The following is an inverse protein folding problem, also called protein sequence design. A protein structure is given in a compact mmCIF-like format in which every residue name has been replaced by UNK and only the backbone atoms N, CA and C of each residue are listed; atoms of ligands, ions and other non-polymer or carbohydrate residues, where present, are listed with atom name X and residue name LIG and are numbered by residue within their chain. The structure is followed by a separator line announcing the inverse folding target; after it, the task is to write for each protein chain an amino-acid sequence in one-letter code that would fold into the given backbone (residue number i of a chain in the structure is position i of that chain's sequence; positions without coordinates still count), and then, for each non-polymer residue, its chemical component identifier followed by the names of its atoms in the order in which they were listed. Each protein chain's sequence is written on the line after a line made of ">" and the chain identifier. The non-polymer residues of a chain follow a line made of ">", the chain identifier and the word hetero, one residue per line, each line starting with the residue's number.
data_IF_323007782830
#
_entry.id   IF_323007782830
#
_cell.length_a   1.000
_cell.length_b   1.000
_cell.length_c   1.000
_cell.angle_alpha   90.00
_cell.angle_beta   90.00
_cell.angle_gamma   90.00
#
_symmetry.space_group_name_H-M   'P 1'
#
loop_
_entity.id
_entity.type
_entity.pdbx_description
1 polymer ?
#
# COMPACT_ATOMS: atom_id res chain seq x y z
N UNK A 1 20.89 -2.41 -23.25
CA UNK A 1 20.41 -1.58 -23.73
C UNK A 1 19.87 -1.42 -24.52
N UNK A 2 18.59 -0.47 -24.64
CA UNK A 2 17.79 0.19 -26.03
C UNK A 2 17.69 0.94 -25.93
N UNK A 3 18.39 1.90 -26.74
CA UNK A 3 17.97 3.50 -27.05
C UNK A 3 16.81 3.60 -28.81
N UNK A 4 16.39 4.55 -27.94
CA UNK A 4 15.41 5.22 -29.32
C UNK A 4 15.69 6.59 -29.46
N UNK A 5 15.58 6.85 -30.39
CA UNK A 5 14.92 8.33 -31.49
C UNK A 5 13.81 8.76 -31.04
N UNK A 6 13.45 9.49 -30.08
CA UNK A 6 11.60 9.81 -30.14
C UNK A 6 11.76 11.11 -30.57
N UNK A 7 10.42 11.57 -31.18
CA UNK A 7 10.36 12.63 -31.68
C UNK A 7 9.20 13.14 -30.71
N UNK A 8 9.18 14.48 -30.48
CA UNK A 8 7.97 15.02 -29.16
C UNK A 8 7.25 15.64 -30.58
N UNK A 9 6.13 15.18 -30.27
CA UNK A 9 5.10 15.44 -31.07
C UNK A 9 4.37 17.13 -31.41
N UNK A 10 5.06 17.76 -29.86
CA UNK A 10 4.47 18.86 -29.64
C UNK A 10 5.60 20.23 -30.42
N UNK A 11 6.68 19.97 -30.20
CA UNK A 11 7.95 20.54 -30.71
C UNK A 11 8.66 20.01 -31.95
N UNK A 12 8.44 18.95 -32.42
CA UNK A 12 9.49 18.09 -33.30
C UNK A 12 10.89 17.50 -33.02
N UNK A 13 11.12 18.08 -31.83
CA UNK A 13 12.34 17.68 -31.65
C UNK A 13 12.75 16.35 -31.41
N UNK A 14 13.73 15.61 -31.61
CA UNK A 14 14.44 14.37 -31.49
C UNK A 14 15.18 14.51 -30.11
N UNK A 15 14.62 13.65 -29.88
CA UNK A 15 15.04 13.02 -27.92
C UNK A 15 15.72 11.58 -27.70
N UNK A 16 16.77 11.41 -27.42
CA UNK A 16 17.28 9.93 -27.54
C UNK A 16 17.01 9.64 -26.01
N UNK A 17 16.22 8.60 -25.51
CA UNK A 17 15.91 8.42 -24.21
C UNK A 17 15.62 6.84 -24.10
N UNK A 18 15.87 6.83 -23.24
CA UNK A 18 15.16 4.60 -22.48
C UNK A 18 14.22 5.31 -22.10
N UNK A 19 13.61 6.75 -21.79
CA UNK A 19 11.96 6.48 -21.04
C UNK A 19 11.20 6.49 -22.00
N UNK A 20 10.32 6.18 -22.53
CA UNK A 20 9.23 6.00 -23.00
C UNK A 20 7.82 6.88 -22.97
N UNK A 21 6.99 8.05 -22.79
CA UNK A 21 6.17 8.16 -22.21
C UNK A 21 5.11 8.30 -23.16
N UNK A 22 4.07 7.86 -23.32
CA UNK A 22 2.87 7.94 -24.29
C UNK A 22 1.85 8.27 -22.97
N UNK A 23 1.14 9.40 -23.97
CA UNK A 23 -0.39 10.28 -23.46
C UNK A 23 -1.04 10.13 -24.52
N UNK A 24 -2.12 9.56 -23.40
CA UNK A 24 -3.33 8.54 -24.07
C UNK A 24 -4.50 10.35 -23.72
N UNK A 25 -5.63 10.39 -25.07
CA UNK A 25 -6.65 11.38 -24.59
C UNK A 25 -7.79 10.69 -24.59
N UNK A 26 -9.17 10.71 -23.75
CA UNK A 26 -9.99 10.26 -23.93
C UNK A 26 -11.06 11.18 -23.76
N UNK A 27 -12.39 11.15 -24.43
CA UNK A 27 -13.35 12.22 -24.62
C UNK A 27 -14.44 12.11 -23.61
N UNK A 28 -14.28 10.82 -22.65
CA UNK A 28 -15.10 10.45 -21.55
C UNK A 28 -14.61 10.47 -20.41
N UNK A 29 -14.92 11.00 -19.34
CA UNK A 29 -14.72 10.31 -18.04
C UNK A 29 -14.60 9.16 -17.47
N UNK A 30 -13.41 8.76 -17.26
CA UNK A 30 -12.71 7.73 -17.42
C UNK A 30 -12.82 6.90 -16.15
N UNK A 31 -14.01 6.12 -15.55
CA UNK A 31 -13.89 5.23 -13.86
C UNK A 31 -12.36 5.17 -13.48
N UNK A 32 -12.15 5.79 -12.29
CA UNK A 32 -11.02 5.57 -11.72
C UNK A 32 -10.02 4.21 -11.26
N UNK A 33 -9.71 3.65 -11.87
CA UNK A 33 -9.17 2.02 -11.05
C UNK A 33 -8.12 2.02 -10.87
N UNK A 34 -8.10 1.43 -9.48
CA UNK A 34 -7.28 1.53 -8.32
C UNK A 34 -5.76 0.96 -8.63
N UNK A 35 -4.92 1.29 -8.45
CA UNK A 35 -3.83 -0.07 -8.75
C UNK A 35 -3.31 -1.11 -8.64
N UNK A 36 -2.90 -1.95 -9.03
CA UNK A 36 -2.87 -3.41 -8.56
C UNK A 36 -1.82 -3.65 -8.47
N UNK A 37 -0.61 -2.51 -8.54
CA UNK A 37 1.12 -2.82 -8.45
C UNK A 37 1.37 -1.21 -7.63
N UNK A 38 2.69 -1.60 -7.22
CA UNK A 38 3.12 -0.46 -6.53
C UNK A 38 3.47 0.50 -8.16
N UNK A 39 4.12 -0.07 -8.77
CA UNK A 39 4.33 1.11 -10.05
C UNK A 39 3.30 1.56 -10.54
N UNK A 40 1.75 0.82 -10.77
CA UNK A 40 1.01 1.87 -10.62
C UNK A 40 0.21 3.23 -9.94
N UNK A 41 0.56 2.67 -8.05
CA UNK A 41 0.74 3.94 -7.33
C UNK A 41 1.16 5.11 -7.37
N UNK A 42 2.32 4.79 -8.14
CA UNK A 42 3.04 6.20 -8.59
C UNK A 42 2.22 7.32 -9.74
N UNK A 43 1.20 6.56 -10.70
CA UNK A 43 0.67 7.37 -11.54
C UNK A 43 -0.05 8.50 -10.79
N UNK A 44 -1.01 7.67 -10.03
CA UNK A 44 -1.93 8.72 -8.86
C UNK A 44 -1.25 9.98 -8.28
N UNK A 45 -0.32 10.44 -8.73
CA UNK A 45 0.31 11.66 -8.27
C UNK A 45 0.01 12.49 -9.11
N UNK A 46 -0.19 12.66 -11.16
CA UNK A 46 -0.84 13.46 -11.60
C UNK A 46 -2.45 13.93 -11.32
N UNK A 47 -3.47 12.99 -10.76
CA UNK A 47 -4.73 13.04 -11.22
C UNK A 47 -5.52 13.71 -9.90
N UNK A 48 -4.30 13.99 -8.53
CA UNK A 48 -5.02 14.69 -7.63
C UNK A 48 -4.98 15.68 -6.85
N UNK A 49 -4.65 16.98 -7.74
CA UNK A 49 -4.85 18.04 -7.82
C UNK A 49 -6.29 18.67 -7.49
N UNK A 50 -7.34 17.67 -8.30
CA UNK A 50 -8.65 17.74 -7.92
C UNK A 50 -8.88 17.49 -6.37
N UNK A 51 -8.38 16.91 -5.99
CA UNK A 51 -8.80 16.18 -4.18
C UNK A 51 -8.33 17.02 -3.47
N UNK A 52 -7.11 18.52 -3.39
CA UNK A 52 -6.27 18.89 -2.76
C UNK A 52 -7.62 19.87 -2.03
N UNK A 53 -8.72 20.12 -2.84
CA UNK A 53 -9.59 20.93 -2.21
C UNK A 53 -10.38 20.25 -1.13
N UNK A 54 -10.10 18.68 -0.55
CA UNK A 54 -10.62 17.85 0.38
C UNK A 54 -9.52 17.41 1.49
N UNK A 55 -8.41 18.27 1.36
CA UNK A 55 -7.50 17.88 2.47
C UNK A 55 -8.00 18.43 3.78
N UNK A 56 -8.22 17.90 4.99
CA UNK A 56 -8.39 18.42 6.17
C UNK A 56 -7.41 19.16 6.92
N UNK A 57 -8.17 19.73 8.24
CA UNK A 57 -7.58 20.18 8.69
C UNK A 57 -6.88 19.11 10.06
N UNK A 58 -6.32 19.17 11.15
CA UNK A 58 -6.00 18.39 11.86
C UNK A 58 -7.33 18.49 12.90
N UNK A 59 -7.48 19.80 13.21
CA UNK A 59 -8.70 20.23 14.08
C UNK A 59 -10.32 19.57 13.39
N UNK A 60 -10.15 19.38 12.64
CA UNK A 60 -11.46 18.11 11.71
C UNK A 60 -11.63 16.52 11.51
N UNK A 61 -10.39 16.23 12.19
CA UNK A 61 -10.00 14.79 12.33
C UNK A 61 -10.81 14.18 13.70
N UNK A 62 -11.20 13.50 13.72
CA UNK A 62 -11.88 13.27 15.14
C UNK A 62 -11.43 11.54 15.85
N UNK A 63 -11.02 11.98 16.88
CA UNK A 63 -9.82 10.35 17.30
C UNK A 63 -10.61 9.42 16.66
N UNK A 64 -10.06 8.23 16.90
CA UNK A 64 -9.99 6.91 16.53
C UNK A 64 -9.11 6.39 16.99
N UNK A 65 -9.42 4.75 17.17
CA UNK A 65 -9.09 3.75 18.61
C UNK A 65 -8.12 3.17 17.42
N UNK A 66 -7.32 2.17 17.89
CA UNK A 66 -6.69 1.19 17.10
C UNK A 66 -7.51 0.02 16.80
N UNK A 67 -8.72 -0.18 17.33
CA UNK A 67 -9.64 -1.13 16.93
C UNK A 67 -10.46 -0.69 15.41
N UNK A 68 -10.39 0.40 14.87
CA UNK A 68 -10.78 1.60 14.18
C UNK A 68 -10.32 0.76 12.24
N UNK A 69 -9.30 0.53 13.18
CA UNK A 69 -7.92 0.59 11.99
C UNK A 69 -7.49 -1.15 11.70
N UNK A 70 -8.62 -1.49 12.52
CA UNK A 70 -7.31 -3.23 12.50
C UNK A 70 -8.13 -4.14 11.49
N UNK A 71 -7.46 -4.83 10.78
CA UNK A 71 -8.02 -5.10 9.60
C UNK A 71 -7.10 -6.81 9.67
N UNK A 72 -7.96 -7.43 8.90
CA UNK A 72 -7.13 -8.78 8.34
C UNK A 72 -7.55 -9.57 7.25
N UNK A 73 -6.72 -10.32 6.34
CA UNK A 73 -6.49 -10.63 5.08
C UNK A 73 -5.55 -12.22 5.12
N UNK A 74 -6.43 -13.17 4.38
CA UNK A 74 -5.99 -14.29 4.35
C UNK A 74 -5.33 -14.76 2.89
N UNK A 75 -3.99 -15.03 2.69
CA UNK A 75 -3.76 -15.21 1.87
C UNK A 75 -3.46 -16.71 1.18
N UNK A 76 -4.38 -17.09 -0.09
CA UNK A 76 -5.13 -18.61 -0.12
C UNK A 76 -3.93 -19.33 -0.63
N UNK A 77 -3.23 -19.67 0.23
CA UNK A 77 -1.58 -20.36 -0.64
C UNK A 77 -1.98 -22.19 -0.77
N UNK A 78 -3.27 -22.06 0.05
CA UNK A 78 -3.56 -24.11 0.15
C UNK A 78 -4.84 -24.50 -1.22
N UNK A 79 -5.44 -23.26 -1.73
CA UNK A 79 -6.34 -23.54 -2.70
C UNK A 79 -6.02 -22.59 -3.84
N UNK A 80 -5.15 -21.92 -3.87
CA UNK A 80 -4.90 -21.35 -5.33
C UNK A 80 -3.19 -21.46 -5.39
N UNK A 81 -3.32 -22.24 -6.76
CA UNK A 81 -1.61 -22.90 -7.04
C UNK A 81 -1.31 -21.95 -7.92
N UNK A 82 -1.72 -20.82 -8.86
CA UNK A 82 -0.92 -20.00 -9.53
C UNK A 82 -0.67 -18.82 -8.75
N UNK A 83 -1.41 -19.05 -7.34
CA UNK A 83 -0.60 -17.67 -6.08
C UNK A 83 0.70 -18.39 -5.37
N UNK A 84 0.05 -19.69 -5.20
CA UNK A 84 1.38 -20.32 -4.83
C UNK A 84 2.81 -20.59 -5.31
N UNK A 85 2.50 -20.34 -6.71
CA UNK A 85 3.85 -20.60 -7.58
C UNK A 85 4.42 -19.55 -7.44
N UNK A 86 3.90 -17.81 -6.77
CA UNK A 86 4.50 -16.73 -6.66
C UNK A 86 5.17 -16.97 -5.66
N UNK A 87 4.51 -17.01 -4.01
CA UNK A 87 5.13 -17.43 -3.32
C UNK A 87 6.12 -18.13 -2.54
N UNK A 88 6.50 -19.51 -3.50
CA UNK A 88 6.89 -20.60 -3.48
C UNK A 88 8.61 -20.24 -3.18
N UNK A 89 9.35 -20.26 -2.36
CA UNK A 89 10.92 -20.19 -2.50
C UNK A 89 11.69 -21.55 -2.70
N UNK A 90 12.91 -21.91 -2.47
CA UNK A 90 13.83 -23.22 -2.41
C UNK A 90 12.82 -24.02 -1.21
N UNK A 91 13.28 -25.29 -1.65
CA UNK A 91 12.85 -26.28 -0.96
C UNK A 91 10.92 -26.01 0.02
N UNK A 92 10.60 -25.80 -0.87
CA UNK A 92 9.00 -25.28 -0.49
C UNK A 92 8.16 -24.18 1.13
N UNK A 93 9.41 -23.48 1.15
CA UNK A 93 9.43 -22.32 2.21
C UNK A 93 8.65 -21.11 1.34
N UNK A 94 7.87 -20.49 1.94
CA UNK A 94 7.26 -18.92 1.69
C UNK A 94 8.25 -17.77 1.26
N UNK A 95 8.52 -17.64 0.36
CA UNK A 95 9.60 -16.28 -0.55
C UNK A 95 9.49 -14.76 0.53
N UNK A 96 10.01 -14.32 1.16
CA UNK A 96 9.99 -13.99 2.28
C UNK A 96 9.44 -12.43 1.83
N UNK A 97 10.65 -12.36 0.57
CA UNK A 97 11.00 -11.08 -0.09
C UNK A 97 9.23 -10.65 -0.64
N UNK A 98 8.27 -11.40 -1.12
CA UNK A 98 6.92 -11.16 -1.46
C UNK A 98 6.11 -11.20 -0.17
N UNK A 99 6.31 -11.89 0.83
CA UNK A 99 5.48 -11.54 1.92
C UNK A 99 6.11 -10.18 2.32
N UNK A 100 7.30 -9.26 2.06
CA UNK A 100 7.71 -8.33 3.01
C UNK A 100 6.72 -6.97 2.04
N UNK A 101 6.56 -7.68 0.82
CA UNK A 101 5.68 -6.63 -0.49
C UNK A 101 4.40 -6.47 0.12
N UNK A 102 3.84 -7.58 0.05
CA UNK A 102 2.58 -7.43 0.41
C UNK A 102 2.38 -7.11 2.18
N UNK A 103 2.94 -7.02 3.01
CA UNK A 103 3.12 -6.31 4.40
C UNK A 103 3.03 -4.68 3.81
N UNK A 104 3.89 -4.42 3.27
CA UNK A 104 3.85 -2.77 3.09
C UNK A 104 2.53 -2.92 1.78
N UNK A 105 2.44 -3.46 0.89
CA UNK A 105 0.69 -3.07 0.65
C UNK A 105 -0.13 -3.31 1.55
N UNK A 106 -0.43 -3.58 2.89
CA UNK A 106 -1.34 -3.68 3.62
C UNK A 106 -1.35 -3.20 4.57
N UNK A 107 0.01 -2.59 5.36
CA UNK A 107 0.22 -1.57 6.05
C UNK A 107 -0.32 -0.03 5.11
N UNK A 108 -0.12 -0.11 4.02
CA UNK A 108 -1.26 1.37 3.28
C UNK A 108 -2.21 1.25 3.39
N UNK A 109 -2.94 -0.04 3.09
CA UNK A 109 -4.77 0.04 3.01
C UNK A 109 -4.98 -0.05 4.82
N UNK A 110 -4.33 -0.10 5.64
CA UNK A 110 -4.39 -0.17 7.41
C UNK A 110 -3.98 1.46 7.21
N UNK A 111 -3.44 2.17 6.46
CA UNK A 111 -3.60 3.73 6.66
C UNK A 111 -4.95 4.00 5.98
N UNK A 112 -5.13 3.47 5.44
CA UNK A 112 -6.72 3.99 4.69
C UNK A 112 -7.49 4.02 5.39
N UNK A 113 -7.92 2.41 6.06
CA UNK A 113 -8.65 2.09 7.51
C UNK A 113 -8.81 3.10 8.22
N UNK A 114 -7.43 3.51 8.54
CA UNK A 114 -7.58 4.79 9.92
C UNK A 114 -7.75 6.40 9.92
N UNK A 115 -7.49 6.55 8.17
CA UNK A 115 -7.63 8.20 7.76
C UNK A 115 -9.40 7.96 7.83
N UNK A 116 -10.29 9.12 8.54
CA UNK A 116 -11.59 8.66 8.31
C UNK A 116 -11.71 10.75 8.30
N UNK A 117 -12.03 11.22 6.60
CA UNK A 117 -12.59 12.86 7.13
C UNK A 117 -13.95 12.29 6.56
N UNK A 118 -14.78 13.26 7.52
CA UNK A 118 -15.85 13.65 7.47
C UNK A 118 -16.76 14.27 6.39
N UNK A 119 -15.98 15.33 6.10
CA UNK A 119 -16.40 15.83 5.28
C UNK A 119 -16.26 15.57 3.34
N UNK A 120 -15.32 14.62 3.69
CA UNK A 120 -15.34 14.21 2.18
C UNK A 120 -16.47 13.31 1.73
N UNK A 121 -16.84 13.37 0.35
CA UNK A 121 -18.05 12.72 -0.14
C UNK A 121 -18.02 11.60 -0.42
N UNK A 122 -18.80 10.41 -0.13
CA UNK A 122 -19.09 8.90 -0.43
C UNK A 122 -17.98 8.73 -1.68
N UNK A 123 -18.22 9.70 -3.36
CA UNK A 123 -17.80 9.22 -3.64
C UNK A 123 -16.54 9.56 -4.18
N UNK A 124 -15.53 10.18 -3.46
CA UNK A 124 -14.25 10.34 -3.85
C UNK A 124 -13.22 10.27 -2.85
N UNK A 125 -12.32 9.94 -3.62
CA UNK A 125 -11.23 9.10 -2.90
C UNK A 125 -10.72 9.55 -1.96
N UNK A 126 -10.02 9.29 -0.85
CA UNK A 126 -9.45 9.74 0.11
C UNK A 126 -8.33 10.69 -0.09
N UNK A 127 -7.79 11.67 -0.25
CA UNK A 127 -7.05 12.59 -1.17
C UNK A 127 -5.75 12.22 -0.21
N UNK A 128 -5.00 10.88 -0.04
CA UNK A 128 -3.88 11.10 0.75
C UNK A 128 -3.31 10.12 0.07
N UNK A 129 -1.57 10.32 0.06
CA UNK A 129 -0.72 9.66 -0.24
C UNK A 129 -0.13 9.15 0.59
N UNK A 130 0.20 7.80 1.17
CA UNK A 130 0.66 7.06 2.27
C UNK A 130 2.14 6.51 1.82
N UNK A 131 3.53 6.56 2.25
CA UNK A 131 4.38 6.59 2.47
C UNK A 131 5.07 5.84 3.29
N UNK A 132 5.68 4.78 2.92
CA UNK A 132 6.87 4.04 4.00
C UNK A 132 8.30 4.61 3.83
N UNK A 133 8.13 5.46 5.47
CA UNK A 133 9.37 5.49 5.79
C UNK A 133 10.70 4.62 5.98
N UNK A 134 10.02 3.50 7.20
CA UNK A 134 10.67 2.93 6.88
C UNK A 134 10.38 1.31 7.87
N UNK A 135 10.99 0.55 7.60
CA UNK A 135 10.16 -0.74 8.09
C UNK A 135 11.26 -1.65 9.57
N UNK A 136 10.51 -1.46 11.25
CA UNK A 136 11.45 -1.54 12.35
C UNK A 136 10.86 -3.17 12.72
N UNK A 137 12.18 -3.43 13.53
CA UNK A 137 11.56 -4.66 14.41
C UNK A 137 10.98 -5.53 13.48
N UNK A 138 11.23 -6.12 12.29
CA UNK A 138 10.72 -7.44 11.65
C UNK A 138 11.59 -8.79 12.20
N UNK A 139 10.60 -9.64 12.93
CA UNK A 139 10.84 -10.40 13.97
C UNK A 139 10.49 -11.87 13.14
N UNK A 140 11.43 -12.66 12.82
CA UNK A 140 11.01 -14.20 12.24
C UNK A 140 11.49 -15.08 13.45
N UNK A 141 9.64 -15.92 13.44
CA UNK A 141 10.10 -17.17 14.58
C UNK A 141 10.38 -18.21 14.01
N UNK A 142 11.06 -18.92 15.13
CA UNK A 142 11.39 -19.99 14.21
C UNK A 142 10.87 -21.23 13.45
N UNK A 143 9.54 -20.32 13.23
CA UNK A 143 8.48 -21.17 12.50
C UNK A 143 8.91 -21.83 11.00
N UNK A 144 9.13 -22.94 10.47
CA UNK A 144 9.25 -22.94 9.14
C UNK A 144 8.17 -22.70 8.21
N UNK A 145 8.01 -21.70 7.58
CA UNK A 145 6.64 -21.84 6.72
C UNK A 145 6.55 -22.55 5.71
N UNK A 146 5.32 -22.93 5.31
CA UNK A 146 5.05 -24.02 4.77
C UNK A 146 4.46 -23.16 3.40
N UNK A 147 4.91 -23.13 1.91
CA UNK A 147 4.21 -22.52 1.20
C UNK A 147 2.97 -23.30 0.08
N UNK A 148 2.28 -24.12 1.05
CA UNK A 148 1.17 -25.14 0.84
C UNK A 148 0.12 -25.03 2.17
N UNK A 149 0.37 -24.19 2.91
CA UNK A 149 -0.92 -23.57 4.03
C UNK A 149 -1.41 -22.07 3.83
N UNK A 150 -2.60 -21.80 4.09
CA UNK A 150 -2.76 -20.58 4.34
C UNK A 150 -1.97 -19.18 5.35
N UNK A 151 -1.58 -18.10 4.65
CA UNK A 151 -1.43 -17.50 5.72
C UNK A 151 -2.16 -16.27 6.11
N UNK A 152 -2.23 -15.76 7.30
CA UNK A 152 -3.40 -14.63 7.77
C UNK A 152 -2.56 -13.13 8.16
N UNK A 153 -2.70 -12.81 7.42
CA UNK A 153 -1.66 -11.54 7.69
C UNK A 153 -2.49 -10.58 8.57
N UNK A 154 -2.50 -9.65 9.78
CA UNK A 154 -3.63 -9.18 10.29
C UNK A 154 -2.76 -7.42 10.99
N UNK A 155 -3.45 -6.92 11.03
CA UNK A 155 -2.40 -5.10 11.63
C UNK A 155 -3.62 -4.52 12.32
N UNK A 156 -2.85 -3.26 12.96
CA UNK A 156 -3.60 -2.14 12.87
C UNK A 156 -2.39 -0.81 13.49
N UNK A 157 -3.35 0.38 13.52
CA UNK A 157 -2.35 1.35 13.90
C UNK A 157 -2.13 1.60 15.29
N UNK A 158 -0.74 1.53 15.59
CA UNK A 158 0.04 1.18 16.97
C UNK A 158 -0.01 2.68 17.73
N UNK A 159 0.50 3.89 16.83
CA UNK A 159 0.64 4.70 17.52
C UNK A 159 0.48 5.97 16.35
N UNK A 160 0.06 7.43 16.58
CA UNK A 160 -0.36 8.40 15.63
C UNK A 160 0.53 9.72 16.00
N UNK A 161 1.47 10.23 14.91
CA UNK A 161 2.08 11.82 15.07
C UNK A 161 0.92 12.77 14.67
N UNK A 162 1.30 13.39 13.72
CA UNK A 162 0.84 14.49 13.10
C UNK A 162 0.32 14.10 11.58
N UNK A 163 1.09 13.40 11.05
CA UNK A 163 1.06 13.34 9.91
C UNK A 163 2.25 11.69 9.39
N UNK A 164 1.70 11.45 10.98
CA UNK A 164 3.27 9.56 10.49
C UNK A 164 2.08 8.79 11.74
N UNK A 165 2.29 7.36 11.13
CA UNK A 165 1.23 6.75 11.66
C UNK A 165 2.44 5.53 11.73
N UNK A 166 2.56 4.61 13.09
CA UNK A 166 2.83 3.35 13.19
C UNK A 166 2.15 2.08 12.77
N UNK A 167 2.68 1.61 12.39
CA UNK A 167 1.55 0.13 11.89
C UNK A 167 1.95 -0.80 12.01
N UNK A 168 1.09 -2.10 13.31
CA UNK A 168 1.98 -2.84 13.67
C UNK A 168 1.09 -4.15 12.75
N UNK A 169 2.28 -4.83 11.85
CA UNK A 169 1.62 -6.29 11.77
C UNK A 169 1.86 -6.89 11.88
N UNK A 170 1.23 -8.18 11.79
CA UNK A 170 1.76 -9.36 12.06
C UNK A 170 0.84 -10.43 10.63
N UNK A 171 2.25 -11.65 10.97
CA UNK A 171 1.57 -13.03 10.16
C UNK A 171 1.39 -14.22 11.17
N UNK A 172 0.31 -15.16 10.68
CA UNK A 172 0.21 -16.20 11.35
C UNK A 172 0.06 -17.21 10.18
N UNK A 173 0.62 -18.49 10.26
CA UNK A 173 0.09 -19.47 9.65
C UNK A 173 -0.25 -20.65 10.25
N UNK A 174 -1.64 -21.46 9.85
CA UNK A 174 -2.35 -22.63 9.90
C UNK A 174 -1.19 -23.91 10.08
N UNK A 175 -0.93 -24.46 11.49
CA UNK A 175 -0.03 -25.50 11.88
C UNK A 175 -1.03 -26.54 12.84
N UNK A 176 -0.88 -27.88 12.28
CA UNK A 176 -1.86 -28.72 13.31
C UNK A 176 -3.10 -27.80 13.83
N UNK A 177 -3.83 -27.11 12.89
CA UNK A 177 -5.29 -26.82 13.21
C UNK A 177 -5.32 -25.19 14.01
N UNK A 178 -4.16 -24.51 14.34
CA UNK A 178 -3.59 -23.61 15.10
C UNK A 178 -3.09 -22.65 14.59
N UNK A 179 -3.47 -21.29 14.31
CA UNK A 179 -2.60 -20.22 14.35
C UNK A 179 -1.55 -19.85 15.30
N UNK A 180 -0.16 -20.08 14.29
CA UNK A 180 0.93 -19.99 14.89
C UNK A 180 1.51 -18.72 14.20
N UNK A 181 2.48 -17.24 15.23
CA UNK A 181 2.87 -16.46 14.60
C UNK A 181 3.99 -16.51 13.67
N UNK A 182 3.99 -15.90 12.62
CA UNK A 182 5.40 -16.29 11.64
C UNK A 182 6.51 -15.25 12.11
N UNK A 183 5.69 -13.98 11.74
CA UNK A 183 6.18 -12.57 11.75
C UNK A 183 5.76 -11.91 12.09
N UNK A 184 6.58 -10.55 12.85
CA UNK A 184 5.49 -9.41 13.02
C UNK A 184 7.04 -8.07 12.44
N UNK A 185 6.22 -7.04 12.16
CA UNK A 185 6.70 -5.66 11.61
C UNK A 185 6.33 -4.66 12.53
N UNK A 186 6.74 -3.30 12.38
CA UNK A 186 6.52 -2.30 12.47
C UNK A 186 6.98 -1.66 11.26
N UNK A 187 5.41 -0.79 10.72
CA UNK A 187 5.83 -0.07 9.88
C UNK A 187 5.39 1.71 10.17
N UNK A 188 6.96 2.25 9.74
CA UNK A 188 6.14 3.84 10.36
C UNK A 188 6.08 4.47 8.69
N UNK A 189 4.78 4.85 8.42
CA UNK A 189 4.22 5.69 7.47
C UNK A 189 3.87 6.84 7.77
N UNK A 190 4.19 7.50 6.50
CA UNK A 190 3.87 9.01 6.35
C UNK A 190 2.96 9.45 5.50
N UNK A 191 1.72 10.01 6.20
CA UNK A 191 0.51 10.82 5.60
C UNK A 191 0.70 11.66 4.51
N UNK A 192 0.64 12.06 3.27
CA UNK A 192 1.01 13.00 2.12
C UNK A 192 -0.24 13.79 1.53
N UNK A 193 -0.54 14.52 1.35
CA UNK A 193 -1.54 15.32 0.48
C UNK A 193 -1.70 14.57 -1.09
N UNK A 194 -2.52 14.73 -1.91
CA UNK A 194 -3.23 14.03 -3.01
C UNK A 194 -1.90 14.34 -4.11
N UNK A 195 -1.12 15.17 -4.15
CA UNK A 195 -0.18 15.51 -4.85
C UNK A 195 1.22 15.44 -4.16
N UNK A 196 1.40 14.91 -3.08
CA UNK A 196 2.19 14.57 -2.47
C UNK A 196 3.27 15.66 -2.51
N UNK A 197 2.90 17.08 -2.12
CA UNK A 197 3.74 18.09 -1.84
C UNK A 197 3.80 18.67 -0.64
N UNK A 198 3.15 18.20 0.08
CA UNK A 198 2.50 18.38 1.93
C UNK A 198 2.29 17.42 2.44
N UNK A 199 2.59 17.84 3.88
CA UNK A 199 2.47 16.39 4.48
C UNK A 199 0.88 16.94 5.51
N UNK A 200 0.15 15.23 5.34
CA UNK A 200 -1.70 15.49 5.38
C UNK A 200 -1.54 14.96 7.09
N UNK A 201 -2.21 15.70 7.68
CA UNK A 201 -2.68 15.23 9.09
C UNK A 201 -3.68 14.03 9.02
N UNK A 202 -3.52 13.27 10.18
CA UNK A 202 -4.01 11.67 10.10
C UNK A 202 -4.89 11.64 11.88
N UNK A 203 -5.76 10.86 11.77
CA UNK A 203 -6.54 11.24 12.91
C UNK A 203 -6.11 10.70 14.24
N UNK A 204 -5.85 11.31 15.12
CA UNK A 204 -5.31 11.22 16.46
C UNK A 204 -5.51 9.34 16.84
N UNK A 205 -5.03 9.01 17.85
CA UNK A 205 -5.61 7.52 18.65
C UNK A 205 -5.42 8.09 20.03
#
# INVERSE_FOLDING_TARGET
>A
MTIADIIDSSTGDQLTSNVFYYTFSAPDEILEILPRSYHETMWCQKFGEHLLKYEPNITDLAPRSMQDSFTSVIIPLSSDKSLQDQYVAFLGHVRLGRLMEDMDMFAVWVCHQHVHVPSLPADVHLPYTFVTILVDKVTFSDVQTRATEDIRMSGHVSWVGRSSMEIFVWLEQKENGSWRKITRALFLMTARNATNTGAAPVNPI
#
